data_IF_378088806113
#
_entry.id   IF_378088806113
#
_cell.length_a   1.000
_cell.length_b   1.000
_cell.length_c   1.000
_cell.angle_alpha   90.00
_cell.angle_beta   90.00
_cell.angle_gamma   90.00
#
_symmetry.space_group_name_H-M   'P 1'
#
loop_
_entity.id
_entity.type
_entity.pdbx_description
1 polymer ?
#
# COMPACT_ATOMS: atom_id res chain seq x y z
N UNK A 1 3.48 -10.63 8.78
CA UNK A 1 3.07 -9.80 7.43
C UNK A 1 4.74 -8.99 7.49
N UNK A 2 5.67 -9.12 6.81
CA UNK A 2 6.77 -8.14 6.66
C UNK A 2 6.70 -6.87 5.47
N UNK A 3 7.58 -5.86 6.10
CA UNK A 3 7.59 -5.04 5.08
C UNK A 3 9.33 -5.02 4.71
N UNK A 4 8.91 -4.88 3.14
CA UNK A 4 10.25 -4.35 2.46
C UNK A 4 10.67 -3.64 1.72
N UNK A 5 11.50 -2.78 1.54
CA UNK A 5 12.00 -2.14 0.95
C UNK A 5 12.80 -2.55 -0.03
N UNK A 6 12.49 -1.78 -1.76
CA UNK A 6 12.49 -2.57 -3.01
C UNK A 6 13.72 -1.44 -3.36
N UNK A 7 14.15 -1.78 -4.47
CA UNK A 7 15.07 -1.40 -5.17
C UNK A 7 14.71 0.56 -5.74
N UNK A 8 13.79 0.77 -5.75
CA UNK A 8 13.21 2.35 -6.10
C UNK A 8 12.79 2.95 -4.73
N UNK A 9 13.13 2.37 -3.75
CA UNK A 9 13.03 3.10 -2.31
C UNK A 9 11.92 2.91 -1.75
N UNK A 10 11.14 2.20 -2.38
CA UNK A 10 9.24 1.94 -1.94
C UNK A 10 9.32 0.94 -0.96
N UNK A 11 8.17 0.84 -0.23
CA UNK A 11 8.02 0.49 1.23
C UNK A 11 6.92 -0.42 1.17
N UNK A 12 6.65 -2.52 1.14
CA UNK A 12 5.18 -2.15 1.08
C UNK A 12 5.34 -3.85 1.89
N UNK A 13 4.42 -4.01 2.40
CA UNK A 13 3.65 -5.09 3.28
C UNK A 13 4.07 -6.64 1.70
N UNK A 14 4.55 -7.51 2.80
CA UNK A 14 4.66 -8.72 2.19
C UNK A 14 4.06 -9.47 3.08
N UNK A 15 3.52 -10.73 1.92
CA UNK A 15 2.76 -11.73 3.28
C UNK A 15 3.65 -12.75 2.30
N UNK A 16 4.67 -14.27 2.80
CA UNK A 16 5.27 -14.76 1.77
C UNK A 16 5.70 -14.14 0.64
N UNK A 17 5.12 -14.34 -0.34
CA UNK A 17 5.56 -13.95 -1.63
C UNK A 17 4.54 -12.96 -2.37
N UNK A 18 3.39 -12.46 -1.86
CA UNK A 18 2.41 -11.74 -2.28
C UNK A 18 2.13 -10.42 -1.87
N UNK A 19 2.86 -9.40 -2.32
CA UNK A 19 2.89 -7.70 -2.44
C UNK A 19 1.65 -7.26 -2.46
N UNK A 20 1.49 -5.94 -1.46
CA UNK A 20 0.41 -5.37 -2.02
C UNK A 20 0.82 -3.78 -2.02
N UNK A 21 0.94 -2.98 -3.03
CA UNK A 21 1.48 -1.75 -3.21
C UNK A 21 0.69 -0.67 -3.77
N UNK A 22 1.05 0.52 -3.27
CA UNK A 22 -0.27 1.33 -3.94
C UNK A 22 0.51 2.40 -4.79
N UNK A 23 0.21 2.36 -5.94
CA UNK A 23 0.90 3.01 -6.96
C UNK A 23 0.22 4.42 -7.64
N UNK A 24 0.76 5.17 -7.59
CA UNK A 24 0.60 6.73 -8.09
C UNK A 24 0.94 6.59 -9.25
N UNK A 25 -0.31 6.82 -10.39
CA UNK A 25 -0.15 6.80 -11.88
C UNK A 25 -0.15 7.83 -12.54
N UNK A 26 0.54 8.92 -12.93
CA UNK A 26 0.30 10.21 -13.83
C UNK A 26 -1.15 9.73 -14.97
N UNK A 27 -2.07 10.75 -15.51
CA UNK A 27 -3.16 10.39 -16.27
C UNK A 27 -2.25 10.76 -17.63
N UNK A 28 -1.55 11.34 -17.46
CA UNK A 28 -0.31 11.66 -19.03
C UNK A 28 0.14 10.24 -19.66
N UNK A 29 0.24 9.11 -18.45
CA UNK A 29 1.07 7.60 -18.94
C UNK A 29 -0.24 6.89 -19.35
N UNK A 30 -1.26 6.94 -19.15
CA UNK A 30 -2.16 6.39 -19.47
C UNK A 30 -3.06 6.61 -20.83
N UNK A 31 -1.88 7.61 -21.69
CA UNK A 31 -2.51 7.81 -22.66
C UNK A 31 -2.63 6.55 -24.16
N UNK A 32 -1.92 5.77 -24.27
CA UNK A 32 -2.30 4.37 -24.49
C UNK A 32 -3.02 3.24 -23.62
N UNK A 33 -4.09 3.30 -23.58
CA UNK A 33 -4.85 2.08 -22.97
C UNK A 33 -4.12 0.51 -23.38
N UNK A 34 -3.10 0.41 -23.16
CA UNK A 34 -2.64 -1.07 -23.46
C UNK A 34 -2.42 -1.38 -21.78
N UNK A 35 -3.13 -2.95 -21.79
CA UNK A 35 -2.92 -3.89 -20.60
C UNK A 35 -1.33 -3.99 -20.33
N UNK A 36 -0.31 -4.54 -21.25
CA UNK A 36 0.70 -4.41 -21.49
C UNK A 36 1.97 -3.41 -21.05
N UNK A 37 0.93 -2.26 -21.43
CA UNK A 37 1.48 -0.83 -20.94
C UNK A 37 1.51 -0.56 -19.64
N UNK A 38 0.67 -0.74 -18.99
CA UNK A 38 -0.09 -0.40 -17.65
C UNK A 38 0.96 -1.08 -16.74
N UNK A 39 0.72 -2.50 -17.05
CA UNK A 39 1.99 -3.47 -16.06
C UNK A 39 3.20 -3.32 -15.92
N UNK A 40 3.96 -2.23 -17.36
CA UNK A 40 5.27 -2.57 -17.05
C UNK A 40 5.35 -1.09 -16.58
N UNK A 41 4.20 -0.16 -16.57
CA UNK A 41 4.24 0.83 -15.85
C UNK A 41 4.36 0.52 -14.13
N UNK A 42 3.62 -0.31 -14.13
CA UNK A 42 3.53 -1.22 -12.28
C UNK A 42 4.19 -1.50 -11.93
N UNK A 43 5.38 -2.05 -12.83
CA UNK A 43 6.36 -2.97 -12.23
C UNK A 43 7.69 -1.61 -11.80
N UNK A 44 7.70 -0.93 -12.58
CA UNK A 44 8.59 0.42 -12.45
C UNK A 44 8.09 0.86 -11.14
N UNK A 45 6.73 1.39 -11.19
CA UNK A 45 6.76 2.63 -10.00
C UNK A 45 6.44 1.28 -8.95
N UNK A 46 5.61 0.30 -9.14
CA UNK A 46 5.85 -0.65 -7.56
C UNK A 46 7.13 -1.01 -7.14
N UNK A 47 8.32 -1.50 -7.93
CA UNK A 47 9.21 -1.93 -7.20
C UNK A 47 10.42 -2.10 -8.10
N UNK A 48 10.52 -0.74 -9.06
CA UNK A 48 11.68 -0.85 -9.76
C UNK A 48 12.53 -2.09 -10.73
N UNK A 49 11.34 -2.53 -10.85
CA UNK A 49 11.92 -4.00 -11.43
C UNK A 49 10.83 -4.94 -12.24
N UNK A 50 10.93 -5.88 -13.42
CA UNK A 50 10.19 -6.83 -13.79
C UNK A 50 10.24 -7.90 -13.23
N UNK A 51 9.77 -7.84 -11.59
CA UNK A 51 10.02 -8.66 -11.19
C UNK A 51 8.32 -9.44 -10.26
N UNK A 52 7.53 -9.01 -10.62
CA UNK A 52 5.89 -8.86 -10.11
C UNK A 52 5.29 -9.93 -11.04
N UNK A 53 4.96 -11.04 -10.48
CA UNK A 53 3.64 -11.60 -11.25
C UNK A 53 2.26 -12.35 -10.86
N UNK A 54 1.66 -12.23 -12.06
CA UNK A 54 0.35 -12.48 -11.43
C UNK A 54 -0.30 -10.93 -10.62
N UNK A 55 0.22 -10.09 -11.67
CA UNK A 55 -0.42 -9.02 -10.93
C UNK A 55 -1.86 -8.31 -11.46
N UNK A 56 -3.02 -8.45 -10.84
CA UNK A 56 -4.15 -8.27 -9.97
C UNK A 56 -3.68 -6.19 -9.71
N UNK A 57 -4.47 -5.51 -10.03
CA UNK A 57 -4.49 -4.09 -9.87
C UNK A 57 -6.43 -3.50 -10.28
N UNK A 58 -6.39 -2.43 -8.97
CA UNK A 58 -7.78 -2.01 -8.86
C UNK A 58 -7.00 -0.41 -8.77
N UNK A 59 -7.62 0.40 -9.67
CA UNK A 59 -7.90 1.84 -9.28
C UNK A 59 -9.18 2.18 -7.70
N UNK A 60 -8.06 2.72 -6.78
CA UNK A 60 -8.64 3.06 -5.57
C UNK A 60 -9.05 4.70 -5.47
N UNK A 61 -8.39 5.41 -5.67
CA UNK A 61 -8.76 6.99 -5.87
C UNK A 61 -8.03 7.86 -6.81
N UNK A 62 -8.92 8.81 -7.15
CA UNK A 62 -7.81 9.89 -8.06
C UNK A 62 -6.69 10.36 -7.13
N UNK A 63 -5.91 10.86 -7.55
CA UNK A 63 -5.37 12.27 -6.21
C UNK A 63 -4.47 13.39 -7.98
N UNK A 64 -4.84 14.81 -7.83
CA UNK A 64 -4.74 15.57 -8.97
C UNK A 64 -5.04 15.30 -10.30
N UNK A 65 -3.93 15.16 -10.54
CA UNK A 65 -3.56 14.33 -12.32
C UNK A 65 -3.48 12.87 -12.38
N UNK A 66 -3.31 12.03 -11.07
CA UNK A 66 -3.06 10.90 -11.19
C UNK A 66 -4.19 9.95 -10.23
N UNK A 67 -3.95 8.88 -10.77
CA UNK A 67 -5.07 7.52 -10.26
C UNK A 67 -3.98 6.67 -9.53
N UNK A 68 -4.68 6.67 -8.00
CA UNK A 68 -3.55 5.36 -7.06
C UNK A 68 -3.94 4.12 -7.25
N UNK A 69 -3.32 3.15 -8.31
CA UNK A 69 -4.44 1.73 -8.27
C UNK A 69 -3.23 0.75 -6.79
N UNK A 70 -4.23 0.08 -6.57
CA UNK A 70 -3.62 -1.06 -5.64
C UNK A 70 -3.04 -2.00 -6.22
N UNK A 71 -1.83 -3.00 -6.21
CA UNK A 71 -1.91 -3.44 -7.16
C UNK A 71 -1.21 -4.75 -6.27
N UNK A 72 -1.70 -6.33 -6.09
CA UNK A 72 -1.33 -7.16 -5.86
C UNK A 72 -1.00 -8.56 -6.36
N UNK A 73 0.16 -8.71 -6.66
CA UNK A 73 1.49 -9.51 -7.32
C UNK A 73 2.34 -10.31 -6.18
N UNK A 74 2.52 -11.21 -6.94
CA UNK A 74 3.63 -12.27 -6.67
C UNK A 74 4.93 -11.80 -6.84
N UNK A 75 5.98 -11.55 -5.89
CA UNK A 75 7.33 -10.74 -5.92
C UNK A 75 8.34 -12.26 -6.43
N UNK A 76 8.72 -12.33 -7.54
CA UNK A 76 9.92 -13.41 -8.36
C UNK A 76 11.30 -12.54 -7.34
N UNK A 77 11.45 -13.60 -6.27
CA UNK A 77 12.40 -13.18 -5.87
C UNK A 77 13.99 -12.87 -6.20
N UNK A 78 14.41 -14.24 -7.30
CA UNK A 78 15.42 -14.88 -7.88
C UNK A 78 15.56 -13.40 -9.16
N UNK A 79 14.56 -12.50 -9.55
CA UNK A 79 15.00 -11.35 -10.32
C UNK A 79 15.68 -10.32 -9.44
N UNK A 80 15.74 -10.35 -8.48
CA UNK A 80 17.13 -9.45 -7.43
C UNK A 80 18.64 -10.36 -7.45
N UNK A 81 19.68 -9.35 -7.39
CA UNK A 81 20.65 -10.00 -7.27
C UNK A 81 21.35 -9.24 -6.56
N UNK A 82 22.36 -9.37 -5.23
CA UNK A 82 23.14 -8.52 -4.90
C UNK A 82 22.85 -7.60 -3.90
N UNK A 83 22.93 -6.37 -3.93
CA UNK A 83 22.55 -5.05 -3.10
C UNK A 83 20.91 -4.73 -3.89
N UNK A 84 20.77 -5.06 -5.00
CA UNK A 84 18.92 -4.89 -5.01
C UNK A 84 18.04 -5.80 -4.67
N UNK A 85 18.73 -6.61 -3.71
CA UNK A 85 17.72 -7.91 -3.25
C UNK A 85 16.80 -6.90 -1.68
N UNK A 86 15.41 -6.69 -1.75
CA UNK A 86 14.41 -5.60 -1.39
C UNK A 86 14.88 -6.19 0.19
N UNK A 87 14.52 -5.57 1.38
CA UNK A 87 15.05 -5.61 2.92
C UNK A 87 13.93 -5.61 3.54
N UNK A 88 13.68 -6.19 5.01
CA UNK A 88 13.25 -6.39 5.67
C UNK A 88 13.31 -4.64 6.06
N UNK A 89 12.39 -3.75 6.28
CA UNK A 89 12.63 -2.89 6.97
C UNK A 89 11.56 -2.70 8.29
N UNK A 90 12.06 -2.07 9.47
CA UNK A 90 11.39 -1.80 10.74
C UNK A 90 9.69 -0.97 10.37
N UNK A 91 9.05 -1.43 11.33
CA UNK A 91 7.57 -0.55 11.17
C UNK A 91 7.47 1.04 11.25
N UNK A 92 8.31 1.51 11.80
CA UNK A 92 8.72 2.99 12.07
C UNK A 92 9.24 3.86 11.02
N UNK A 93 10.12 2.69 10.11
CA UNK A 93 10.57 3.42 8.33
C UNK A 93 9.30 3.74 7.68
N UNK A 94 8.58 2.41 8.18
CA UNK A 94 7.30 2.48 6.93
C UNK A 94 6.46 3.48 7.38
N UNK A 95 6.15 3.85 8.56
CA UNK A 95 4.88 4.74 8.66
C UNK A 95 5.38 6.28 8.73
N UNK A 96 6.88 6.29 8.88
CA UNK A 96 7.32 7.91 8.53
C UNK A 96 7.37 7.81 7.02
N UNK A 97 7.28 6.55 6.23
CA UNK A 97 7.33 6.94 4.54
C UNK A 97 6.02 7.23 4.09
N UNK A 98 5.02 6.47 5.04
CA UNK A 98 3.63 6.58 4.38
C UNK A 98 3.34 7.78 5.26
N UNK A 99 3.83 8.13 5.86
CA UNK A 99 3.60 9.99 6.91
C UNK A 99 3.74 10.70 5.82
N UNK A 100 4.91 10.62 4.98
CA UNK A 100 5.46 11.40 4.23
C UNK A 100 4.84 11.75 2.85
N UNK A 101 4.41 10.21 2.59
CA UNK A 101 4.33 10.56 0.56
C UNK A 101 2.09 10.12 0.91
N UNK A 102 1.27 10.47 2.35
CA UNK A 102 0.13 10.31 2.60
C UNK A 102 0.07 11.43 3.10
N UNK A 103 0.53 12.07 3.68
CA UNK A 103 0.29 13.36 4.17
C UNK A 103 -0.27 13.29 5.68
N UNK A 104 0.06 12.08 6.34
CA UNK A 104 -0.11 12.37 7.73
C UNK A 104 0.37 13.13 8.74
N UNK A 105 -0.29 13.58 9.82
CA UNK A 105 0.11 14.12 10.58
C UNK A 105 0.59 13.71 11.89
N UNK A 106 1.62 14.05 12.19
CA UNK A 106 2.44 14.10 13.67
C UNK A 106 1.39 12.89 14.90
N UNK A 107 0.20 13.37 14.94
CA UNK A 107 -0.51 12.35 15.86
C UNK A 107 -1.08 10.71 15.21
N UNK A 108 -1.31 10.98 13.91
CA UNK A 108 -1.68 9.93 12.79
C UNK A 108 -0.65 9.17 12.96
N UNK A 109 0.67 9.56 12.63
CA UNK A 109 1.80 8.73 12.55
C UNK A 109 2.10 8.22 14.01
N UNK A 110 1.33 8.81 14.94
CA UNK A 110 1.75 8.09 16.08
C UNK A 110 0.65 7.24 16.95
N UNK A 111 -0.23 7.48 16.48
CA UNK A 111 -1.71 6.69 16.38
C UNK A 111 -1.26 4.94 15.45
N UNK A 112 -0.48 5.10 14.30
CA UNK A 112 -0.13 4.25 13.67
C UNK A 112 0.66 3.41 14.26
N UNK A 113 1.78 4.06 14.42
CA UNK A 113 2.58 3.18 15.60
C UNK A 113 1.87 2.61 16.86
N UNK A 114 1.43 2.95 17.62
CA UNK A 114 0.90 2.83 18.81
C UNK A 114 -0.17 1.64 18.74
N UNK A 115 -0.84 1.63 17.52
CA UNK A 115 -1.97 0.69 16.98
C UNK A 115 -1.81 -0.47 16.44
N UNK A 116 -0.30 -0.33 16.36
CA UNK A 116 0.69 -1.24 15.18
C UNK A 116 0.46 -2.79 15.62
N UNK A 117 -0.02 -3.71 14.70
CA UNK A 117 -0.43 -5.33 15.07
C UNK A 117 -1.75 -5.69 16.44
N UNK A 118 -2.61 -4.51 16.76
CA UNK A 118 -4.21 -4.99 17.29
C UNK A 118 -4.83 -5.51 16.20
N UNK A 119 -5.18 -6.50 17.17
CA UNK A 119 -6.06 -7.36 16.26
C UNK A 119 -7.66 -7.25 16.56
N UNK A 120 -8.36 -7.20 15.55
CA UNK A 120 -9.91 -6.96 15.57
C UNK A 120 -10.71 -7.76 15.00
N UNK A 121 -11.73 -7.90 15.65
CA UNK A 121 -12.76 -9.07 15.22
C UNK A 121 -13.40 -8.63 13.51
N UNK A 122 -13.80 -9.45 12.80
CA UNK A 122 -14.82 -9.12 11.70
C UNK A 122 -15.42 -7.55 11.77
N UNK A 123 -15.16 -7.04 10.78
CA UNK A 123 -14.92 -5.69 10.13
C UNK A 123 -15.83 -5.40 9.19
N UNK A 124 -16.69 -4.34 9.07
CA UNK A 124 -17.33 -3.28 7.77
C UNK A 124 -16.11 -2.59 7.71
N UNK A 125 -16.39 -2.31 6.06
CA UNK A 125 -15.08 -1.59 5.37
C UNK A 125 -15.70 -0.67 4.49
N UNK A 126 -15.81 1.05 4.88
CA UNK A 126 -15.81 1.56 3.94
C UNK A 126 -15.15 2.72 3.66
N UNK A 127 -14.91 2.49 1.71
CA UNK A 127 -13.35 3.15 1.38
C UNK A 127 -14.63 5.04 1.75
N UNK A 128 -13.55 5.78 2.22
CA UNK A 128 -13.51 7.48 1.67
C UNK A 128 -12.76 7.60 1.13
N UNK A 129 -12.92 9.33 1.04
CA UNK A 129 -11.37 9.96 0.34
C UNK A 129 -10.25 9.84 0.38
N UNK A 130 -9.37 10.13 -0.75
CA UNK A 130 -7.75 9.65 -0.44
C UNK A 130 -7.52 8.52 -0.26
N UNK A 131 -8.22 7.50 -0.24
CA UNK A 131 -7.70 5.71 -0.10
C UNK A 131 -7.84 5.49 1.15
N UNK A 132 -8.30 6.32 2.42
CA UNK A 132 -8.51 5.78 3.76
C UNK A 132 -10.17 5.18 3.89
N UNK A 133 -10.67 4.48 4.91
CA UNK A 133 -11.00 3.63 5.40
C UNK A 133 -11.69 3.77 6.38
N UNK A 134 -12.87 3.92 7.06
CA UNK A 134 -13.23 3.68 8.11
C UNK A 134 -14.11 2.07 8.13
N UNK A 135 -13.37 1.68 9.42
CA UNK A 135 -13.61 0.43 9.81
C UNK A 135 -14.27 0.45 11.03
N UNK A 136 -15.58 -0.69 11.35
CA UNK A 136 -16.35 -0.74 11.91
C UNK A 136 -16.48 -2.29 12.87
N UNK A 137 -16.95 -2.83 13.68
CA UNK A 137 -17.63 -4.31 13.99
C UNK A 137 -18.42 -4.15 13.05
N UNK A 138 -18.54 -5.45 12.79
CA UNK A 138 -19.27 -6.07 11.56
C UNK A 138 -20.59 -6.52 11.92
N UNK A 139 -20.74 -6.88 13.19
CA UNK A 139 -21.80 -7.64 13.89
C UNK A 139 -22.17 -6.80 15.23
N UNK A 140 -23.55 -6.92 15.92
CA UNK A 140 -23.52 -6.11 17.04
C UNK A 140 -23.71 -4.56 16.96
N UNK A 141 -24.01 -3.65 18.24
CA UNK A 141 -23.85 -2.04 18.11
C UNK A 141 -22.22 -1.67 18.04
N UNK A 142 -22.85 -0.26 17.01
CA UNK A 142 -21.28 0.28 16.78
C UNK A 142 -20.25 0.64 17.94
N UNK A 143 -19.44 -0.05 18.38
CA UNK A 143 -18.31 0.16 19.66
C UNK A 143 -17.29 1.00 19.18
N UNK A 144 -16.99 0.87 18.41
CA UNK A 144 -15.92 1.74 17.40
C UNK A 144 -16.06 2.31 16.41
N UNK A 145 -15.14 3.41 15.84
CA UNK A 145 -14.75 3.20 14.55
C UNK A 145 -13.73 4.18 14.05
N UNK A 146 -12.99 3.25 13.62
CA UNK A 146 -11.33 3.74 12.81
C UNK A 146 -11.14 4.17 11.76
N UNK A 147 -9.95 5.31 11.83
CA UNK A 147 -9.94 5.64 10.28
C UNK A 147 -8.51 4.72 9.99
N UNK A 148 -8.27 3.90 9.02
CA UNK A 148 -7.46 3.05 8.35
C UNK A 148 -6.62 3.44 7.01
N UNK A 149 -5.91 3.57 6.83
CA UNK A 149 -4.91 3.68 4.88
C UNK A 149 -3.67 2.99 5.30
N UNK A 150 -3.75 2.39 4.04
CA UNK A 150 -2.58 1.85 3.44
C UNK A 150 -2.40 0.19 4.79
N UNK A 151 -3.00 0.00 5.88
CA UNK A 151 -3.32 -0.91 6.63
C UNK A 151 -3.09 -0.44 8.04
N UNK A 152 -2.87 0.87 8.57
CA UNK A 152 -2.34 1.41 9.77
C UNK A 152 -3.72 2.27 10.30
N UNK A 153 -4.12 1.98 11.08
CA UNK A 153 -5.04 2.89 11.92
C UNK A 153 -4.37 4.07 12.50
N UNK A 154 -4.85 5.28 12.30
CA UNK A 154 -4.71 6.75 12.29
C UNK A 154 -5.84 6.96 13.27
N UNK A 155 -6.19 7.07 13.69
CA UNK A 155 -7.67 7.41 14.30
C UNK A 155 -8.49 6.41 15.05
N UNK A 156 -9.20 6.32 16.13
CA UNK A 156 -10.35 5.56 17.07
C UNK A 156 -11.23 6.99 17.40
#
# INVERSE_FOLDING_TARGET
>A
MNYMKFPNGKIWPVLLDRLTAFVEVDLDALHDFDVDGLVNILHELAIGAPALRNIEHTARHAKGRAVVFQVEAHVQWSAFAGASIPKEVAVHEVVQQYAAELGWGKAEATHALESFGTAYGEERLVSVANGRELRTPARGPCSYVRIVQAGFELMY
#
